data_IF_260320771287
#
_entry.id   IF_260320771287
#
_cell.length_a   1.000
_cell.length_b   1.000
_cell.length_c   1.000
_cell.angle_alpha   90.00
_cell.angle_beta   90.00
_cell.angle_gamma   90.00
#
_symmetry.space_group_name_H-M   'P 1'
#
loop_
_entity.id
_entity.type
_entity.pdbx_description
1 polymer ?
#
# COMPACT_ATOMS: atom_id res chain seq x y z
N UNK A 1 18.42 15.53 0.56
CA UNK A 1 17.11 14.80 0.52
C UNK A 1 17.85 13.19 0.88
N UNK A 2 17.53 12.95 2.28
CA UNK A 2 17.17 11.26 2.29
C UNK A 2 16.00 10.46 1.41
N UNK A 3 16.82 9.21 0.84
CA UNK A 3 16.02 8.92 0.40
C UNK A 3 15.34 7.97 1.02
N UNK A 4 13.24 8.22 1.05
CA UNK A 4 12.67 7.10 1.71
C UNK A 4 12.39 6.11 1.68
N UNK A 5 13.28 5.54 -0.02
CA UNK A 5 13.12 4.07 -0.30
C UNK A 5 14.42 3.53 0.48
N UNK A 6 14.94 2.30 1.59
CA UNK A 6 15.54 1.84 1.96
C UNK A 6 15.67 0.30 0.64
N UNK A 7 16.97 -0.42 1.02
CA UNK A 7 17.14 -1.40 -0.01
C UNK A 7 16.17 -2.53 0.49
N UNK A 8 16.34 -3.39 -0.38
CA UNK A 8 14.65 -4.29 -0.81
C UNK A 8 14.71 -5.45 0.32
N UNK A 9 15.83 -5.37 1.09
CA UNK A 9 16.11 -6.49 2.06
C UNK A 9 15.03 -6.06 3.63
N UNK A 10 14.92 -5.23 3.71
CA UNK A 10 14.38 -4.14 4.79
C UNK A 10 12.97 -4.12 5.11
N UNK A 11 12.40 -5.48 5.67
CA UNK A 11 10.81 -5.24 5.84
C UNK A 11 10.13 -4.24 7.13
N UNK A 12 10.75 -3.06 6.82
CA UNK A 12 10.05 -1.70 7.64
C UNK A 12 8.49 -2.22 7.58
N UNK A 13 7.85 -1.77 8.23
CA UNK A 13 6.34 -1.92 8.60
C UNK A 13 6.01 -0.75 7.31
N UNK A 14 4.76 -1.64 6.38
CA UNK A 14 4.31 -0.46 5.03
C UNK A 14 3.00 -0.73 5.33
N UNK A 15 1.96 0.11 6.11
CA UNK A 15 0.43 0.05 6.04
C UNK A 15 -0.35 0.77 5.63
N UNK A 16 -1.53 0.23 4.58
CA UNK A 16 -2.38 0.92 4.22
C UNK A 16 -3.66 0.98 5.55
N UNK A 17 -4.03 2.38 5.76
CA UNK A 17 -5.08 2.47 6.40
C UNK A 17 -5.98 3.21 5.71
N UNK A 18 -7.29 2.68 6.32
CA UNK A 18 -8.41 3.03 5.62
C UNK A 18 -9.97 2.96 6.29
N UNK A 19 -11.12 3.67 6.39
CA UNK A 19 -11.92 3.31 7.45
C UNK A 19 -13.27 1.92 6.38
N UNK A 20 -13.28 1.10 7.31
CA UNK A 20 -14.29 -0.12 6.87
C UNK A 20 -15.71 0.66 6.10
N UNK A 21 -16.08 0.21 4.84
CA UNK A 21 -17.38 0.97 4.31
C UNK A 21 -18.37 -0.45 4.33
N UNK A 22 -18.09 -1.31 4.55
CA UNK A 22 -18.93 -2.78 4.78
C UNK A 22 -18.03 -3.84 5.54
N UNK A 23 -18.96 -5.10 5.76
CA UNK A 23 -19.19 -6.55 6.23
C UNK A 23 -18.94 -7.61 5.63
N UNK A 24 -18.38 -8.53 5.11
CA UNK A 24 -18.93 -9.76 4.69
C UNK A 24 -19.69 -10.25 5.43
N UNK A 25 -20.87 -10.73 5.04
CA UNK A 25 -21.71 -11.82 5.67
C UNK A 25 -21.20 -13.43 5.68
N UNK A 26 -20.25 -13.19 6.34
CA UNK A 26 -18.84 -14.56 6.57
C UNK A 26 -18.26 -14.10 7.82
N UNK A 27 -18.41 -12.53 8.13
CA UNK A 27 -17.98 -12.12 9.55
C UNK A 27 -19.34 -12.04 10.82
N UNK A 28 -19.90 -12.80 10.53
CA UNK A 28 -21.04 -13.23 11.39
C UNK A 28 -21.25 -13.34 12.65
N UNK A 29 -19.67 -13.94 13.37
CA UNK A 29 -19.34 -14.62 14.44
C UNK A 29 -18.54 -13.71 15.11
N UNK A 30 -18.10 -12.52 15.49
CA UNK A 30 -17.51 -11.60 16.64
C UNK A 30 -17.84 -10.30 16.58
N UNK A 31 -18.78 -10.05 17.16
CA UNK A 31 -18.77 -8.67 18.06
C UNK A 31 -18.99 -7.22 17.17
N UNK A 32 -19.77 -6.80 17.06
CA UNK A 32 -20.30 -5.31 16.34
C UNK A 32 -19.71 -5.01 15.32
N UNK A 33 -20.52 -4.48 14.58
CA UNK A 33 -20.25 -3.63 13.15
C UNK A 33 -18.77 -2.82 13.52
N UNK A 34 -18.00 -3.33 11.96
CA UNK A 34 -16.80 -2.66 12.68
C UNK A 34 -16.76 -1.16 11.14
N UNK A 35 -17.82 -1.22 10.31
CA UNK A 35 -18.07 -0.39 9.57
C UNK A 35 -18.19 1.09 10.50
N UNK A 36 -17.32 2.54 9.79
CA UNK A 36 -16.93 3.15 9.86
C UNK A 36 -15.31 3.12 11.05
N UNK A 37 -15.39 2.09 11.34
CA UNK A 37 -14.08 1.98 12.10
C UNK A 37 -13.06 1.96 10.86
N UNK A 38 -11.64 2.45 11.61
CA UNK A 38 -10.44 2.70 11.08
C UNK A 38 -9.69 1.55 10.55
N UNK A 39 -9.34 0.79 9.91
CA UNK A 39 -8.48 -0.60 8.85
C UNK A 39 -7.24 -0.20 8.69
N UNK A 40 -6.62 -0.94 9.19
CA UNK A 40 -5.14 -0.71 8.32
C UNK A 40 -4.58 -2.23 8.28
N UNK A 41 -3.66 -2.55 7.07
CA UNK A 41 -3.31 -3.98 6.50
C UNK A 41 -2.26 -3.58 5.67
N UNK A 42 -1.08 -4.62 5.61
CA UNK A 42 0.06 -4.21 5.00
C UNK A 42 -0.29 -4.29 3.13
N UNK A 43 0.99 -3.51 2.42
CA UNK A 43 0.91 -3.26 1.53
C UNK A 43 2.01 -3.38 0.58
N UNK A 44 2.43 -3.85 -0.23
CA UNK A 44 3.49 -3.76 -0.95
C UNK A 44 3.20 -2.50 -1.41
N UNK A 45 4.67 -1.86 -2.12
CA UNK A 45 4.69 -0.73 -2.79
C UNK A 45 6.15 -0.72 -3.80
N UNK A 46 5.65 0.11 -4.30
CA UNK A 46 7.30 0.51 -5.45
C UNK A 46 7.40 2.39 -6.17
N UNK A 47 8.68 2.68 -5.74
CA UNK A 47 8.65 4.18 -6.27
C UNK A 47 9.10 4.11 -7.84
N UNK A 48 8.09 3.55 -8.41
CA UNK A 48 8.04 3.65 -10.24
C UNK A 48 7.43 4.72 -11.19
N UNK A 49 7.25 6.30 -9.77
CA UNK A 49 7.01 6.75 -10.58
C UNK A 49 8.24 8.29 -10.50
N UNK A 50 8.45 8.94 -10.86
CA UNK A 50 9.50 10.28 -10.46
C UNK A 50 9.03 11.34 -9.93
N UNK A 51 7.31 11.38 -9.67
CA UNK A 51 6.89 12.45 -9.16
C UNK A 51 6.57 11.99 -7.73
N UNK A 52 6.94 11.18 -6.95
CA UNK A 52 7.14 10.80 -5.76
C UNK A 52 5.51 9.65 -5.69
N UNK A 53 4.54 9.78 -6.45
CA UNK A 53 3.51 8.67 -6.14
C UNK A 53 4.22 7.19 -6.33
N UNK A 54 3.50 6.58 -5.36
CA UNK A 54 3.67 4.97 -5.31
C UNK A 54 2.88 4.05 -6.24
N UNK A 55 3.48 3.39 -6.62
CA UNK A 55 2.70 2.30 -7.26
C UNK A 55 2.16 1.08 -6.71
N UNK A 56 1.29 0.67 -6.29
CA UNK A 56 0.91 -0.37 -5.92
C UNK A 56 0.32 -1.65 -6.40
N UNK A 57 -0.04 -2.93 -6.60
CA UNK A 57 -0.71 -4.24 -7.01
C UNK A 57 -2.23 -3.70 -5.90
N UNK A 58 -3.11 -3.77 -5.92
CA UNK A 58 -4.26 -3.73 -5.37
C UNK A 58 -5.34 -5.19 -5.82
N UNK A 59 -5.41 -6.15 -4.93
CA UNK A 59 -6.30 -7.09 -5.10
C UNK A 59 -7.69 -7.20 -4.62
N UNK A 60 -8.96 -7.21 -5.34
CA UNK A 60 -10.29 -7.17 -5.03
C UNK A 60 -10.80 -7.73 -3.85
N UNK A 61 -10.16 -9.22 -3.48
CA UNK A 61 -10.43 -10.15 -2.86
C UNK A 61 -9.61 -9.64 -1.57
N UNK A 62 -9.07 -8.28 -1.22
CA UNK A 62 -8.47 -7.62 -0.15
C UNK A 62 -9.47 -6.54 0.64
N UNK A 63 -9.40 -6.37 2.17
CA UNK A 63 -10.20 -6.12 2.48
C UNK A 63 -10.04 -4.26 2.45
N UNK A 64 -8.70 -4.31 2.57
CA UNK A 64 -8.13 -2.91 2.12
C UNK A 64 -8.42 -1.77 0.58
N UNK A 65 -8.66 -2.59 -0.47
CA UNK A 65 -8.86 -2.67 -1.59
C UNK A 65 -10.25 -2.52 -1.62
N UNK A 66 -10.93 -3.06 -0.98
CA UNK A 66 -12.72 -3.23 -1.19
C UNK A 66 -12.97 -1.90 -0.39
N UNK A 67 -12.47 -1.18 0.66
CA UNK A 67 -12.75 -0.16 1.65
C UNK A 67 -12.16 0.94 0.58
N UNK A 68 -11.34 0.90 -0.06
CA UNK A 68 -10.93 2.02 -0.74
C UNK A 68 -11.68 2.38 -2.09
N UNK A 69 -12.39 1.35 -2.85
CA UNK A 69 -13.52 1.43 -3.86
C UNK A 69 -14.25 2.07 -3.75
N UNK A 70 -15.10 1.83 -1.77
CA UNK A 70 -16.15 2.25 -1.49
C UNK A 70 -15.97 3.71 -0.65
N UNK A 71 -14.65 4.10 -0.65
CA UNK A 71 -14.53 5.29 -0.19
C UNK A 71 -14.71 6.50 -1.96
N UNK A 72 -15.59 7.28 -1.67
CA UNK A 72 -16.01 8.27 -3.50
C UNK A 72 -14.48 8.76 -3.73
N UNK A 73 -13.33 9.49 -2.74
CA UNK A 73 -12.26 9.77 -3.08
C UNK A 73 -10.91 9.10 -3.17
N UNK A 74 -11.19 7.42 -2.80
CA UNK A 74 -10.46 6.88 -2.62
C UNK A 74 -9.28 7.06 -1.88
N UNK A 75 -9.76 7.67 -0.57
CA UNK A 75 -8.21 8.58 0.32
C UNK A 75 -7.72 7.60 0.99
N UNK A 76 -6.28 6.96 1.28
CA UNK A 76 -5.92 6.36 2.20
C UNK A 76 -4.87 6.79 3.08
N UNK A 77 -4.36 6.73 4.30
CA UNK A 77 -2.88 7.05 4.84
C UNK A 77 -2.12 5.55 4.73
N UNK A 78 -0.58 6.05 3.80
CA UNK A 78 0.07 4.89 4.00
C UNK A 78 1.31 5.22 4.54
N UNK A 79 1.43 4.30 5.63
CA UNK A 79 2.52 4.42 6.60
C UNK A 79 3.69 3.65 6.57
N UNK A 80 4.82 4.35 6.37
CA UNK A 80 6.01 3.78 6.78
C UNK A 80 7.12 4.16 7.57
N UNK A 81 7.55 2.86 8.21
CA UNK A 81 8.93 3.09 9.33
C UNK A 81 9.82 3.01 8.95
N UNK A 82 11.04 3.46 9.25
CA UNK A 82 12.17 3.04 9.45
C UNK A 82 13.02 1.85 9.82
N UNK A 83 13.75 0.67 9.07
CA UNK A 83 14.02 -0.36 9.54
C UNK A 83 14.09 -0.22 11.33
N UNK A 84 13.77 -1.64 12.16
CA UNK A 84 14.09 -1.57 13.33
C UNK A 84 14.92 -2.50 13.72
N UNK A 85 15.76 -3.20 13.12
CA UNK A 85 16.94 -4.10 13.15
C UNK A 85 17.85 -2.67 13.87
N UNK A 86 18.11 -4.27 15.02
CA UNK A 86 19.44 -3.86 15.92
C UNK A 86 19.22 -2.32 16.24
N UNK A 87 18.10 -1.82 16.78
CA UNK A 87 17.66 -0.88 17.53
C UNK A 87 16.77 -1.31 19.10
N UNK A 88 17.25 -0.07 19.72
CA UNK A 88 16.81 -0.57 21.43
C UNK A 88 15.29 -0.47 21.89
N UNK A 89 14.86 0.20 20.71
CA UNK A 89 12.76 0.71 20.58
C UNK A 89 13.17 0.91 19.51
N UNK A 90 11.90 0.18 18.96
CA UNK A 90 11.08 0.74 17.57
C UNK A 90 10.64 2.50 17.52
N UNK A 91 10.12 2.62 17.83
CA UNK A 91 9.92 4.20 19.09
C UNK A 91 11.11 5.35 18.68
N UNK A 92 12.23 4.74 18.81
CA UNK A 92 12.95 5.93 18.37
C UNK A 92 13.59 5.99 17.24
N UNK A 93 12.84 5.04 15.93
CA UNK A 93 12.91 5.61 14.93
C UNK A 93 11.63 6.19 13.97
N UNK A 94 12.37 7.15 13.18
CA UNK A 94 11.22 7.96 11.89
C UNK A 94 10.03 7.26 11.46
N UNK A 95 9.39 7.28 11.15
CA UNK A 95 8.37 7.12 10.01
C UNK A 95 7.74 8.64 9.75
N UNK A 96 6.70 7.87 8.50
CA UNK A 96 6.03 8.70 7.86
C UNK A 96 4.15 7.93 7.51
N UNK A 97 3.31 9.25 7.56
CA UNK A 97 2.42 9.30 7.02
C UNK A 97 1.98 9.82 5.60
N UNK A 98 2.18 8.96 5.02
CA UNK A 98 1.41 9.37 3.58
C UNK A 98 -0.21 9.56 2.94
N UNK A 99 -0.89 10.35 2.83
CA UNK A 99 -1.94 10.93 2.91
C UNK A 99 -2.76 11.02 1.40
N UNK A 100 -3.14 10.87 0.57
CA UNK A 100 -3.76 10.92 -0.61
C UNK A 100 -4.66 10.32 -1.27
N UNK A 101 -4.72 10.02 -2.39
CA UNK A 101 -6.19 9.08 -3.27
C UNK A 101 -5.41 7.96 -4.19
N UNK A 102 -6.17 7.12 -4.51
CA UNK A 102 -5.42 5.96 -4.75
C UNK A 102 -6.37 5.93 -6.18
N UNK A 103 -5.79 5.96 -7.64
CA UNK A 103 -6.48 5.73 -8.74
C UNK A 103 -5.76 4.19 -9.18
N UNK A 104 -6.85 3.61 -9.63
CA UNK A 104 -6.68 2.11 -10.53
C UNK A 104 -6.51 2.52 -11.67
N UNK A 105 -5.30 1.89 -12.34
CA UNK A 105 -4.52 1.99 -13.86
C UNK A 105 -5.22 0.37 -14.87
N UNK A 106 -6.81 0.77 -15.22
CA UNK A 106 -7.09 -0.62 -15.72
C UNK A 106 -7.05 -0.42 -16.89
N UNK A 107 -6.53 0.71 -17.43
CA UNK A 107 -6.54 1.17 -19.25
C UNK A 107 -5.40 1.44 -19.51
N UNK A 108 -4.57 1.14 -19.20
CA UNK A 108 -2.83 1.44 -19.21
C UNK A 108 -2.40 0.66 -20.66
N UNK A 109 -1.44 1.44 -21.59
CA UNK A 109 -1.08 0.62 -22.30
C UNK A 109 -0.19 -0.73 -22.09
N UNK A 110 -0.01 -1.57 -23.15
CA UNK A 110 0.97 -2.63 -22.58
C UNK A 110 2.65 -2.35 -22.68
N UNK A 111 3.00 -1.43 -23.25
CA UNK A 111 4.60 -0.68 -22.70
C UNK A 111 4.39 0.18 -21.37
N UNK A 112 3.27 0.59 -20.53
CA UNK A 112 3.34 0.80 -19.65
C UNK A 112 3.02 0.25 -18.55
N UNK A 113 2.37 -0.73 -18.70
CA UNK A 113 2.11 -1.78 -18.09
C UNK A 113 3.82 -2.94 -17.83
N UNK A 114 4.50 -2.71 -18.83
CA UNK A 114 5.67 -3.40 -18.74
C UNK A 114 6.69 -3.23 -18.10
N UNK A 115 6.97 -1.50 -17.90
CA UNK A 115 7.77 -0.72 -17.68
C UNK A 115 7.24 -0.80 -15.87
N UNK A 116 5.94 -0.74 -15.45
CA UNK A 116 5.57 -0.88 -14.18
C UNK A 116 5.93 -2.62 -13.37
N UNK A 117 5.69 -3.55 -14.73
CA UNK A 117 6.34 -4.61 -13.79
C UNK A 117 7.51 -4.85 -13.76
N UNK A 118 8.61 -4.41 -14.30
CA UNK A 118 9.89 -4.51 -14.51
C UNK A 118 10.80 -3.45 -12.98
N UNK A 119 9.86 -2.14 -13.15
CA UNK A 119 10.20 -1.87 -12.07
C UNK A 119 9.81 -2.20 -10.81
N UNK A 120 8.43 -2.50 -10.72
CA UNK A 120 7.95 -3.33 -9.17
C UNK A 120 8.83 -4.56 -8.99
N UNK A 121 8.67 -5.36 -9.57
CA UNK A 121 10.13 -6.64 -9.54
C UNK A 121 11.31 -6.50 -9.20
N UNK A 122 11.93 -5.24 -9.33
CA UNK A 122 13.30 -4.77 -9.19
C UNK A 122 12.95 -4.58 -8.11
N UNK A 123 11.76 -4.06 -7.36
CA UNK A 123 11.93 -4.14 -5.33
C UNK A 123 11.22 -5.38 -5.16
N UNK A 124 10.26 -5.60 -5.51
CA UNK A 124 9.70 -6.91 -4.90
C UNK A 124 9.59 -8.52 -5.65
N UNK A 125 10.71 -9.18 -5.87
CA UNK A 125 10.78 -10.30 -6.73
C UNK A 125 9.80 -11.40 -6.62
N UNK A 126 9.51 -11.99 -5.52
CA UNK A 126 8.63 -12.48 -5.75
C UNK A 126 6.65 -12.25 -6.11
N UNK A 127 6.66 -10.72 -6.30
CA UNK A 127 5.31 -10.42 -6.95
C UNK A 127 5.13 -10.88 -8.29
N UNK A 128 6.52 -11.24 -9.24
CA UNK A 128 6.04 -11.71 -10.40
C UNK A 128 5.05 -12.67 -10.81
N UNK A 129 4.65 -13.64 -9.44
CA UNK A 129 3.37 -14.38 -9.83
C UNK A 129 1.80 -13.57 -9.34
N UNK A 130 2.11 -12.93 -9.25
CA UNK A 130 0.43 -12.17 -8.76
C UNK A 130 0.83 -10.31 -9.47
N UNK A 131 1.44 -9.99 -10.59
CA UNK A 131 1.28 -9.04 -11.19
C UNK A 131 -0.05 -9.07 -12.22
N UNK A 132 -0.42 -7.76 -11.92
CA UNK A 132 -1.55 -7.66 -13.43
C UNK A 132 -1.86 -7.79 -14.50
N UNK A 133 -2.42 -9.05 -14.85
CA UNK A 133 -2.62 -9.27 -16.13
C UNK A 133 -2.11 -10.71 -16.00
N UNK A 134 -1.10 -11.21 -14.93
CA UNK A 134 -1.06 -12.92 -15.22
C UNK A 134 -1.78 -13.43 -14.99
N UNK A 135 -2.14 -14.69 -16.11
CA UNK A 135 -3.22 -15.63 -16.60
C UNK A 135 -3.40 -16.79 -15.26
N UNK A 136 -1.82 -17.12 -14.79
CA UNK A 136 -0.84 -17.66 -13.84
C UNK A 136 -1.78 -17.58 -12.25
N UNK A 137 -1.92 -16.03 -12.30
CA UNK A 137 -2.60 -15.91 -10.82
C UNK A 137 -3.32 -16.34 -9.99
N UNK A 138 -3.27 -16.45 -8.71
CA UNK A 138 -4.44 -17.19 -8.08
C UNK A 138 -5.73 -16.34 -7.50
N UNK A 139 -5.24 -14.74 -7.93
CA UNK A 139 -6.53 -14.09 -7.71
C UNK A 139 -6.68 -12.78 -8.88
N UNK A 140 -7.12 -12.28 -9.30
CA UNK A 140 -6.94 -10.76 -10.36
C UNK A 140 -6.51 -10.19 -9.54
N UNK A 141 -5.23 -8.88 -10.06
CA UNK A 141 -4.81 -8.12 -9.28
C UNK A 141 -4.94 -6.51 -10.76
N UNK A 142 -4.38 -5.38 -9.82
CA UNK A 142 -4.78 -4.32 -10.30
C UNK A 142 -3.53 -3.80 -10.03
N UNK A 143 -2.74 -2.70 -11.25
CA UNK A 143 -2.38 -1.45 -11.12
C UNK A 143 -2.74 -0.45 -10.42
N UNK A 144 -2.34 -0.23 -9.39
CA UNK A 144 -2.69 1.48 -9.03
C UNK A 144 -1.50 2.00 -8.70
N UNK A 145 -2.36 3.61 -8.51
CA UNK A 145 -1.23 4.82 -8.11
C UNK A 145 -1.76 5.54 -7.42
N UNK A 146 -0.81 5.49 -6.32
CA UNK A 146 -1.26 6.35 -4.81
C UNK A 146 -0.56 7.49 -5.06
N UNK A 147 -1.31 8.90 -5.13
CA UNK A 147 -1.14 10.41 -5.54
C UNK A 147 -0.99 11.26 -3.78
N UNK A 148 0.35 11.32 -3.53
CA UNK A 148 0.44 12.12 -2.02
C UNK A 148 0.18 13.28 -1.90
N UNK A 149 -0.83 13.91 -1.39
CA UNK A 149 -1.33 15.52 -1.14
C UNK A 149 -0.41 15.62 0.58
N UNK A 150 -0.72 14.90 1.53
CA UNK A 150 0.12 15.56 2.62
C UNK A 150 0.93 14.43 2.88
N UNK A 151 2.15 15.21 3.79
CA UNK A 151 3.25 14.09 4.73
C UNK A 151 3.14 14.65 5.81
N UNK A 152 2.98 13.54 6.61
CA UNK A 152 3.02 13.58 8.17
C UNK A 152 4.61 12.78 8.69
N UNK A 153 5.41 13.50 9.08
CA UNK A 153 6.54 12.77 9.21
C UNK A 153 6.75 13.05 10.95
N UNK A 154 6.95 12.01 11.83
CA UNK A 154 7.48 11.68 12.89
C UNK A 154 8.47 11.04 13.17
N UNK A 155 9.51 11.87 13.96
CA UNK A 155 11.02 11.28 14.55
C UNK A 155 10.67 10.80 15.77
N UNK A 156 11.63 9.87 15.92
CA UNK A 156 11.75 8.77 17.18
C UNK A 156 10.12 9.02 18.04
N UNK A 157 10.58 8.97 19.13
CA UNK A 157 9.62 8.93 20.40
C UNK A 157 8.16 10.30 19.92
N UNK A 158 8.39 10.53 18.94
CA UNK A 158 7.13 12.02 18.50
C UNK A 158 7.67 12.96 18.12
N UNK A 159 8.66 13.22 18.16
CA UNK A 159 9.13 14.41 17.62
C UNK A 159 9.18 14.78 15.85
#
# INVERSE_FOLDING_TARGET
MASVYPDSTDFAGRYISTNVSWENHSDHGLMGSLIGRPFAMMEYHAPCYSNGSLTLILMPISRSTQNIFQNPGHHVAYTVSMPTEGVRSPMSRGRVALMGNVTTLRDISTSQAEKLSKCYTSYHPDSKYWLPGNEDSPHTSYWARLDIDRIYYVGGFGE
#
